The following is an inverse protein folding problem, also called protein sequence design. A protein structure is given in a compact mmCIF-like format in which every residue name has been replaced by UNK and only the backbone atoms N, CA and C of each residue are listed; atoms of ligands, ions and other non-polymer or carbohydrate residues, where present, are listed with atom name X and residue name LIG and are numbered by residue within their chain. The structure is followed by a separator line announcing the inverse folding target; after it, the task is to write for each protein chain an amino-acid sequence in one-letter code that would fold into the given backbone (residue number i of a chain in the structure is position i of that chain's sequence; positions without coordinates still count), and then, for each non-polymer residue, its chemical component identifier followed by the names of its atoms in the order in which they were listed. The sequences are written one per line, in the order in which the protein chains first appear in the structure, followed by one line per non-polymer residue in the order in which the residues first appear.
data_IF_055079965969
#
_entry.id   IF_055079965969
#
_cell.length_a   1.000
_cell.length_b   1.000
_cell.length_c   1.000
_cell.angle_alpha   90.00
_cell.angle_beta   90.00
_cell.angle_gamma   90.00
#
_symmetry.space_group_name_H-M   'P 1'
#
loop_
_entity.id
_entity.type
_entity.pdbx_description
1 polymer ?
#
# COMPACT_ATOMS: atom_id res chain seq x y z
N UNK A 1 20.48 15.12 6.67
CA UNK A 1 20.29 15.45 4.86
C UNK A 1 20.49 13.90 4.68
N UNK A 2 21.02 13.29 4.49
CA UNK A 2 21.32 11.91 4.04
C UNK A 2 20.43 10.80 4.14
N UNK A 3 20.10 10.90 5.69
CA UNK A 3 18.81 9.96 6.17
C UNK A 3 17.49 10.45 5.77
N UNK A 4 17.42 11.68 5.19
CA UNK A 4 16.22 12.03 4.98
C UNK A 4 15.70 11.36 3.29
N UNK A 5 16.75 11.95 2.30
CA UNK A 5 16.56 11.32 1.24
C UNK A 5 16.46 9.71 1.15
N UNK A 6 17.22 8.93 2.10
CA UNK A 6 17.32 7.32 1.91
C UNK A 6 15.69 7.28 2.58
N UNK A 7 15.10 7.83 3.22
CA UNK A 7 13.41 7.66 3.79
C UNK A 7 12.60 8.00 2.62
N UNK A 8 12.79 9.14 1.67
CA UNK A 8 11.95 9.15 0.37
C UNK A 8 11.95 7.90 -0.60
N UNK A 9 13.65 7.74 -1.02
CA UNK A 9 13.67 6.94 -2.19
C UNK A 9 13.27 5.11 -1.91
N UNK A 10 13.08 5.12 -0.20
CA UNK A 10 12.66 3.77 0.45
C UNK A 10 11.29 3.82 0.62
N UNK A 11 10.73 5.29 0.47
CA UNK A 11 8.98 5.26 0.32
C UNK A 11 8.68 4.79 -1.28
N UNK A 12 9.27 5.53 -2.07
CA UNK A 12 9.54 5.69 -3.61
C UNK A 12 9.34 4.07 -4.25
N UNK A 13 10.37 3.29 -3.34
CA UNK A 13 10.23 1.83 -3.83
C UNK A 13 9.34 0.93 -3.48
N UNK A 14 9.03 1.06 -1.84
CA UNK A 14 8.23 0.70 -1.38
C UNK A 14 6.89 0.52 -2.36
N UNK A 15 6.12 2.32 -2.91
CA UNK A 15 4.85 2.41 -3.21
C UNK A 15 5.07 1.83 -4.42
N UNK A 16 6.02 1.57 -5.27
CA UNK A 16 6.04 1.08 -6.92
C UNK A 16 5.60 -0.16 -6.27
N UNK A 17 6.09 -0.98 -5.74
CA UNK A 17 5.39 -2.64 -5.23
C UNK A 17 4.15 -2.32 -4.77
N UNK A 18 3.40 -1.75 -3.93
CA UNK A 18 2.47 -1.49 -3.79
C UNK A 18 1.60 -1.05 -5.09
N UNK A 19 2.21 -0.24 -5.70
CA UNK A 19 1.21 0.09 -7.14
C UNK A 19 1.26 -1.13 -7.93
N UNK A 20 2.37 -1.89 -7.95
CA UNK A 20 1.98 -3.23 -8.92
C UNK A 20 1.63 -4.27 -8.31
N UNK A 21 1.46 -4.42 -6.98
CA UNK A 21 0.55 -5.45 -6.49
C UNK A 21 -0.73 -5.75 -6.46
N UNK A 22 -0.87 -4.26 -6.64
CA UNK A 22 -2.68 -3.84 -6.82
C UNK A 22 -2.92 -3.86 -8.31
N UNK A 23 -2.11 -3.56 -9.15
CA UNK A 23 -1.88 -3.73 -10.69
C UNK A 23 -2.23 -5.32 -10.89
N UNK A 24 -1.43 -6.15 -10.09
CA UNK A 24 -1.14 -7.76 -10.37
C UNK A 24 -2.86 -8.30 -10.06
N UNK A 25 -3.39 -7.56 -8.76
CA UNK A 25 -4.54 -8.02 -8.39
C UNK A 25 -5.92 -7.69 -9.15
N UNK A 26 -5.84 -6.41 -10.10
CA UNK A 26 -6.87 -6.56 -10.39
C UNK A 26 -7.53 -5.02 -10.14
N UNK A 27 -7.00 -5.01 -9.05
CA UNK A 27 -7.47 -3.59 -8.06
C UNK A 27 -8.14 -3.10 -8.39
N UNK A 28 -9.74 -2.66 -8.29
CA UNK A 28 -11.04 -1.87 -8.99
C UNK A 28 -10.70 -0.48 -8.37
N UNK A 29 -11.35 0.43 -9.25
CA UNK A 29 -10.86 1.99 -8.67
C UNK A 29 -11.31 2.34 -7.40
N UNK A 30 -12.20 1.85 -6.64
CA UNK A 30 -12.37 1.95 -5.57
C UNK A 30 -11.38 1.94 -4.14
N UNK A 31 -10.62 0.47 -4.74
CA UNK A 31 -9.43 0.38 -3.73
C UNK A 31 -7.99 1.27 -4.37
N UNK A 32 -7.70 1.83 -5.31
CA UNK A 32 -7.20 2.63 -5.57
C UNK A 32 -7.45 4.00 -5.20
N UNK A 33 -8.23 4.75 -4.84
CA UNK A 33 -8.73 5.66 -4.14
C UNK A 33 -8.78 5.65 -2.90
N UNK A 34 -9.27 4.38 -1.82
CA UNK A 34 -8.81 4.29 -0.69
C UNK A 34 -7.41 4.25 -0.14
N UNK A 35 -6.81 3.73 -1.36
CA UNK A 35 -4.97 3.75 -1.41
C UNK A 35 -4.66 5.35 -1.31
N UNK A 36 -5.32 5.97 -2.01
CA UNK A 36 -5.04 7.63 -2.28
C UNK A 36 -5.46 8.13 -1.02
N UNK A 37 -6.52 7.74 -0.11
CA UNK A 37 -7.02 8.24 0.75
C UNK A 37 -6.27 8.12 2.12
N UNK A 38 -5.76 7.18 2.12
CA UNK A 38 -4.80 6.68 3.16
C UNK A 38 -4.00 7.25 3.24
N UNK A 39 -2.58 7.03 1.78
CA UNK A 39 -1.96 8.30 1.69
C UNK A 39 -2.09 9.38 2.19
N UNK A 40 -3.24 9.92 1.72
CA UNK A 40 -2.86 11.42 2.08
C UNK A 40 -3.50 11.97 3.52
N UNK A 41 -4.33 11.01 3.96
CA UNK A 41 -4.77 11.05 5.09
C UNK A 41 -3.10 10.71 6.49
N UNK A 42 -2.15 9.92 5.94
CA UNK A 42 -1.15 9.61 6.31
C UNK A 42 -0.08 10.81 6.53
N UNK A 43 -0.13 11.10 5.05
CA UNK A 43 0.78 12.37 4.81
C UNK A 43 0.53 13.84 5.77
N UNK A 44 -0.71 14.14 5.89
CA UNK A 44 -1.28 14.81 6.65
C UNK A 44 -1.05 14.56 8.04
N UNK A 45 -1.40 14.31 8.81
CA UNK A 45 -1.20 13.66 10.25
C UNK A 45 -0.20 12.85 10.93
N UNK A 46 0.98 12.48 9.85
CA UNK A 46 2.16 11.36 10.27
C UNK A 46 1.65 10.33 11.09
N UNK A 47 2.30 10.40 12.21
CA UNK A 47 2.18 9.24 13.27
C UNK A 47 0.77 8.85 14.00
N UNK A 48 -0.02 10.47 13.91
CA UNK A 48 -1.05 10.19 14.76
C UNK A 48 -2.68 9.41 13.95
N UNK A 49 -2.06 9.08 12.44
CA UNK A 49 -3.12 8.21 11.65
C UNK A 49 -3.24 7.06 11.43
N UNK A 50 -1.65 6.38 12.65
CA UNK A 50 -1.35 4.49 11.56
C UNK A 50 -2.34 3.86 12.24
N UNK A 51 -2.74 3.92 13.62
CA UNK A 51 -4.11 3.01 14.14
C UNK A 51 -5.44 3.43 12.52
N UNK A 52 -5.97 4.15 12.68
CA UNK A 52 -6.77 4.14 11.34
C UNK A 52 -6.28 3.73 10.37
N UNK A 53 -4.92 4.46 9.52
CA UNK A 53 -4.59 3.64 8.30
C UNK A 53 -4.20 2.37 8.19
N UNK A 54 -3.73 1.94 9.50
CA UNK A 54 -3.90 -0.06 9.32
C UNK A 54 -5.20 -0.69 9.65
N UNK A 55 -6.02 -0.02 10.13
CA UNK A 55 -7.36 -0.64 9.87
C UNK A 55 -8.06 -0.30 8.68
N UNK A 56 -7.81 0.51 7.65
CA UNK A 56 -8.15 1.25 6.59
C UNK A 56 -7.17 0.12 5.70
N UNK A 57 -6.23 -0.40 5.65
CA UNK A 57 -5.48 -1.14 5.12
C UNK A 57 -5.53 -2.70 5.17
N UNK A 58 -6.07 -2.64 5.86
CA UNK A 58 -6.42 -4.08 6.37
C UNK A 58 -8.18 -4.36 5.81
N UNK A 59 -8.58 -3.48 5.82
CA UNK A 59 -9.97 -3.13 5.29
C UNK A 59 -9.86 -3.32 3.66
N UNK A 60 -8.65 -2.67 3.04
CA UNK A 60 -8.01 -2.54 1.58
C UNK A 60 -7.89 -3.97 0.99
N UNK A 61 -7.13 -4.38 1.75
CA UNK A 61 -6.52 -5.77 1.48
C UNK A 61 -7.57 -6.98 1.85
N UNK A 62 -8.26 -6.98 3.06
CA UNK A 62 -9.44 -8.04 3.21
C UNK A 62 -10.02 -7.69 1.77
N UNK A 63 -10.99 -6.83 1.49
CA UNK A 63 -11.60 -6.41 0.23
C UNK A 63 -11.55 -6.93 -1.14
N UNK A 64 -9.88 -6.36 -1.10
CA UNK A 64 -9.08 -7.03 -2.59
C UNK A 64 -8.99 -8.33 -2.69
N UNK A 65 -8.70 -8.90 -1.48
CA UNK A 65 -8.68 -10.19 -1.61
C UNK A 65 -9.80 -11.46 -1.72
N UNK A 66 -10.64 -10.71 -0.77
CA UNK A 66 -12.13 -11.62 -0.93
C UNK A 66 -12.97 -10.99 -2.68
N UNK A 67 -12.42 -9.73 -3.24
CA UNK A 67 -13.11 -9.42 -4.58
C UNK A 67 -12.06 -10.49 -5.80
N UNK A 68 -10.69 -10.69 -5.43
CA UNK A 68 -9.86 -10.95 -6.71
C UNK A 68 -9.75 -12.21 -7.19
N UNK A 69 -9.75 -13.28 -6.28
CA UNK A 69 -9.95 -14.57 -5.92
C UNK A 69 -10.57 -15.56 -5.01
N UNK A 70 -12.08 -15.57 -4.70
CA UNK A 70 -12.22 -16.51 -3.49
C UNK A 70 -11.96 -17.58 -4.28
N UNK A 71 -11.29 -18.66 -2.88
CA UNK A 71 -11.11 -20.12 -3.92
C UNK A 71 -12.82 -20.63 -3.68
N UNK A 72 -13.77 -19.42 -3.64
CA UNK A 72 -15.45 -20.15 -3.84
C UNK A 72 -15.94 -20.02 -5.22
N UNK A 73 -15.32 -19.60 -5.98
CA UNK A 73 -15.83 -20.71 -7.41
C UNK A 73 -15.44 -21.83 -7.51
N UNK A 74 -15.91 -23.28 -7.08
CA UNK A 74 -17.32 -23.53 -8.27
C UNK A 74 -17.97 -24.21 -6.74
N UNK A 75 -19.39 -24.17 -7.22
CA UNK A 75 -20.47 -25.27 -6.49
C UNK A 75 -20.27 -26.39 -7.32
N UNK A 76 -19.63 -27.56 -6.74
CA UNK A 76 -19.88 -28.63 -6.80
C UNK A 76 -18.15 -29.42 -6.82
N UNK A 77 -17.34 -28.71 -6.54
CA UNK A 77 -15.90 -29.75 -6.93
C UNK A 77 -15.17 -29.78 -5.25
N UNK A 78 -14.32 -30.81 -5.24
CA UNK A 78 -14.13 -31.01 -3.37
C UNK A 78 -12.97 -30.05 -3.32
N UNK A 79 -13.14 -29.44 -1.83
CA UNK A 79 -12.09 -28.37 -1.37
C UNK A 79 -10.75 -28.59 -1.63
N UNK A 80 -9.99 -28.04 -2.38
CA UNK A 80 -8.51 -27.88 -2.57
C UNK A 80 -8.13 -27.03 -1.53
N UNK A 81 -7.44 -27.84 -0.30
CA UNK A 81 -6.57 -27.28 0.29
C UNK A 81 -5.14 -26.81 -0.09
N UNK A 82 -4.43 -27.15 -0.89
CA UNK A 82 -3.65 -26.28 -1.14
C UNK A 82 -3.76 -25.03 -1.77
N UNK A 83 -4.31 -24.64 -3.13
CA UNK A 83 -5.36 -23.50 -3.44
C UNK A 83 -5.53 -22.94 -1.93
N UNK A 84 -6.55 -23.42 -1.10
CA UNK A 84 -6.60 -22.54 0.36
C UNK A 84 -5.29 -22.46 0.99
N UNK A 85 -3.92 -22.68 0.69
CA UNK A 85 -3.59 -22.09 2.23
C UNK A 85 -2.55 -21.55 0.97
N UNK A 86 -2.15 -21.28 -0.33
CA UNK A 86 -1.75 -20.60 -1.19
C UNK A 86 -2.64 -19.25 -0.89
N UNK A 87 -3.96 -18.93 -0.85
CA UNK A 87 -4.56 -18.14 -1.05
C UNK A 87 -4.27 -17.30 0.46
N UNK A 88 -4.42 -18.13 1.47
CA UNK A 88 -3.82 -17.43 2.74
C UNK A 88 -2.66 -17.25 3.07
N UNK A 89 -1.38 -17.48 2.59
CA UNK A 89 -0.20 -16.77 2.46
C UNK A 89 -0.07 -15.89 1.65
N UNK A 90 -0.62 -15.66 0.19
CA UNK A 90 -0.73 -14.51 -0.45
C UNK A 90 -1.62 -13.31 0.63
N UNK A 91 -2.81 -13.39 0.79
CA UNK A 91 -3.17 -12.40 2.09
C UNK A 91 -2.82 -12.19 3.37
N UNK A 92 -1.93 -13.12 3.63
CA UNK A 92 -1.02 -12.79 5.00
C UNK A 92 -0.19 -12.29 4.54
N UNK A 93 0.82 -12.11 3.51
CA UNK A 93 1.82 -11.62 2.85
C UNK A 93 1.29 -9.90 2.60
N UNK A 94 0.35 -9.59 2.33
CA UNK A 94 -0.35 -8.54 1.48
C UNK A 94 -1.07 -7.88 2.65
N UNK A 95 -1.21 -8.06 3.88
CA UNK A 95 -1.39 -7.86 5.03
C UNK A 95 -0.21 -7.01 5.53
N UNK A 96 0.64 -8.13 5.82
CA UNK A 96 2.01 -7.74 6.45
C UNK A 96 2.57 -6.52 5.56
N UNK A 97 2.55 -6.51 4.31
CA UNK A 97 3.49 -5.42 3.25
C UNK A 97 2.18 -4.59 3.80
N UNK A 98 1.08 -4.59 3.61
CA UNK A 98 0.37 -2.58 3.77
C UNK A 98 0.55 -1.86 5.04
N UNK A 99 0.71 -3.26 6.38
CA UNK A 99 1.12 -2.22 7.81
C UNK A 99 2.54 -1.82 7.58
N UNK A 100 3.82 -2.28 6.57
CA UNK A 100 5.13 -1.98 7.13
C UNK A 100 4.93 -0.56 5.64
N UNK A 101 4.02 -0.78 4.93
CA UNK A 101 4.37 0.96 4.30
C UNK A 101 3.15 1.82 4.44
N UNK A 102 2.20 1.65 5.25
CA UNK A 102 1.61 2.52 6.87
C UNK A 102 2.75 3.18 7.38
N UNK A 103 3.78 2.16 8.37
CA UNK A 103 4.27 2.32 9.35
C UNK A 103 5.70 3.12 8.49
N UNK A 104 5.69 3.42 7.40
CA UNK A 104 7.08 4.07 6.64
C UNK A 104 7.13 5.22 6.06
N UNK A 105 5.51 5.61 5.37
CA UNK A 105 4.83 6.59 5.28
C UNK A 105 4.71 7.62 6.86
N UNK A 106 4.67 6.64 7.48
CA UNK A 106 4.20 7.74 9.28
C UNK A 106 5.72 8.38 9.80
N UNK A 107 6.53 7.63 9.59
CA UNK A 107 8.03 7.60 10.05
C UNK A 107 8.41 8.47 9.26
N UNK A 108 8.33 8.25 7.99
CA UNK A 108 8.94 9.21 7.57
C UNK A 108 8.88 10.86 6.97
N UNK A 109 7.19 10.95 7.59
CA UNK A 109 6.65 12.16 7.48
C UNK A 109 6.81 12.68 8.88
N UNK A 110 7.34 11.82 9.85
CA UNK A 110 7.35 12.29 10.82
C UNK A 110 8.86 12.29 11.12
N UNK A 111 9.83 11.81 11.12
CA UNK A 111 11.20 12.60 10.70
C UNK A 111 11.73 13.58 9.90
N UNK A 112 10.90 13.53 8.54
CA UNK A 112 11.36 15.19 7.82
C UNK A 112 10.50 15.82 8.77
N UNK A 113 9.17 16.33 9.35
CA UNK A 113 9.18 17.12 10.66
C UNK A 113 10.18 17.63 11.73
N UNK A 114 10.80 16.45 12.36
CA UNK A 114 11.70 16.54 12.54
C UNK A 114 12.85 16.91 12.50
N UNK A 115 13.58 17.04 10.99
CA UNK A 115 14.45 17.57 10.47
C UNK A 115 14.21 19.50 10.37
N UNK A 116 13.11 19.78 11.14
CA UNK A 116 13.04 21.03 10.78
C UNK A 116 11.83 21.99 9.03
N UNK A 117 11.34 21.05 8.52
CA UNK A 117 10.65 20.73 7.42
C UNK A 117 9.65 21.46 7.81
N UNK A 118 8.34 22.28 7.00
CA UNK A 118 7.46 22.81 7.27
C UNK A 118 6.71 21.59 6.84
N UNK A 119 5.48 21.33 7.74
CA UNK A 119 4.49 20.54 7.54
C UNK A 119 3.56 20.66 6.31
N UNK A 120 3.55 21.62 5.87
CA UNK A 120 3.02 21.55 4.00
C UNK A 120 4.15 21.30 3.23
N UNK A 121 5.67 21.34 3.33
CA UNK A 121 6.40 20.65 2.48
C UNK A 121 6.54 19.47 2.69
N UNK A 122 6.22 18.55 3.73
CA UNK A 122 6.63 17.20 4.14
C UNK A 122 5.07 16.57 3.51
N UNK A 123 4.48 17.16 3.76
CA UNK A 123 2.61 16.80 2.88
C UNK A 123 2.94 16.49 1.85
N UNK A 124 3.30 17.77 0.58
CA UNK A 124 3.45 17.69 -0.64
C UNK A 124 4.52 16.68 -1.05
N UNK A 125 5.66 16.31 -0.28
CA UNK A 125 6.71 15.73 -0.74
C UNK A 125 6.57 14.29 -0.96
N UNK A 126 6.20 13.92 0.68
CA UNK A 126 5.39 12.54 1.08
C UNK A 126 4.63 12.17 0.07
N UNK A 127 3.44 12.84 0.13
CA UNK A 127 2.14 12.57 -1.48
C UNK A 127 2.62 12.51 -2.54
N UNK A 128 3.61 13.11 -3.11
CA UNK A 128 4.25 13.07 -4.84
C UNK A 128 5.06 11.99 -4.97
N UNK A 129 5.96 11.93 -3.39
CA UNK A 129 7.21 10.43 -3.37
C UNK A 129 5.94 9.17 -3.91
N UNK A 130 4.98 8.94 -2.46
CA UNK A 130 4.02 8.05 -2.77
C UNK A 130 3.02 7.57 -4.32
N UNK A 131 2.43 8.46 -4.65
CA UNK A 131 1.66 8.47 -6.05
C UNK A 131 2.92 8.05 -7.13
N UNK A 132 4.12 8.77 -7.19
CA UNK A 132 5.25 8.81 -7.99
C UNK A 132 4.76 7.11 -8.49
N UNK A 133 5.83 6.67 -6.69
CA UNK A 133 5.80 5.26 -6.90
C UNK A 133 4.59 4.28 -7.23
N UNK A 134 3.65 4.56 -6.92
CA UNK A 134 2.26 3.97 -7.42
C UNK A 134 1.83 3.94 -8.41
N UNK A 135 2.34 5.04 -9.18
CA UNK A 135 2.33 5.34 -10.88
C UNK A 135 3.31 4.32 -11.84
N UNK A 136 4.74 4.28 -10.91
CA UNK A 136 5.48 3.37 -11.41
C UNK A 136 5.31 2.02 -11.33
N UNK A 137 5.02 1.96 -10.33
CA UNK A 137 4.62 0.49 -10.14
C UNK A 137 3.34 -0.24 -11.13
N UNK A 138 2.28 0.91 -11.36
CA UNK A 138 1.40 0.57 -12.03
C UNK A 138 1.71 -0.18 -13.50
N UNK A 139 2.62 1.16 -13.87
CA UNK A 139 3.38 1.31 -15.66
C UNK A 139 3.96 -0.37 -15.75
N UNK A 140 5.08 -0.57 -15.15
CA UNK A 140 5.57 -2.00 -14.38
C UNK A 140 4.83 -2.96 -15.32
N UNK A 141 3.54 -3.28 -14.88
CA UNK A 141 2.82 -4.20 -15.38
C UNK A 141 2.46 -3.94 -16.39
N UNK A 142 1.86 -2.93 -16.84
CA UNK A 142 1.57 -2.75 -18.75
C UNK A 142 2.69 -2.59 -19.87
N UNK A 143 3.64 -2.99 -18.62
CA UNK A 143 4.67 -3.52 -20.14
C UNK A 143 4.91 -5.07 -19.88
N UNK A 144 4.53 -5.95 -19.65
CA UNK A 144 4.46 -6.92 -19.37
C UNK A 144 2.91 -7.46 -20.08
N UNK A 145 2.26 -7.00 -20.62
CA UNK A 145 1.15 -7.36 -21.35
C UNK A 145 1.85 -7.30 -22.88
#
# INVERSE_FOLDING_TARGET
MYRSWFGLITLLVSYAVTGYLLSNYEATAAIWLLTEIIVVYLAWTGTGAIFLSIAGGIGIVGIGVLTADLPYGMSGLPFNLNAAQVWAIDLGFSLFWAILVIFQLAFTTHRLKLSGWKSLEVFWIAFMVANLGLVFGNMLNLNHL
#
